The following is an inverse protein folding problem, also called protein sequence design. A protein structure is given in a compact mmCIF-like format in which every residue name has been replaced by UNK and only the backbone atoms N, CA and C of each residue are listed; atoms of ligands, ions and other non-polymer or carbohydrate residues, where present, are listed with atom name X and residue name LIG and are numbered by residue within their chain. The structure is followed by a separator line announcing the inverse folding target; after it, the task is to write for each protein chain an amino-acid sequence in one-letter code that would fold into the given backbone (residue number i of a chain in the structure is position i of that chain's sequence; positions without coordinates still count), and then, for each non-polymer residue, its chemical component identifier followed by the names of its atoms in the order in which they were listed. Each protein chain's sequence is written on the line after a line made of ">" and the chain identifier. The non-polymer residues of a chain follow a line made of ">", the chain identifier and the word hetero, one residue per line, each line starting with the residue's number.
data_IF_190033871667
#
_entry.id   IF_190033871667
#
_cell.length_a   1.000
_cell.length_b   1.000
_cell.length_c   1.000
_cell.angle_alpha   90.00
_cell.angle_beta   90.00
_cell.angle_gamma   90.00
#
_symmetry.space_group_name_H-M   'P 1'
#
loop_
_entity.id
_entity.type
_entity.pdbx_description
1 polymer ?
#
# COMPACT_ATOMS: atom_id res chain seq x y z
N UNK A 1 -11.03 -6.61 -26.82
CA UNK A 1 -10.10 -7.19 -26.77
C UNK A 1 -9.08 -6.07 -26.35
N UNK A 2 -9.02 -5.11 -26.93
CA UNK A 2 -8.12 -3.72 -27.27
C UNK A 2 -8.18 -3.00 -25.55
N UNK A 3 -8.90 -2.58 -25.33
CA UNK A 3 -9.13 -1.68 -24.56
C UNK A 3 -8.33 -2.56 -23.19
N UNK A 4 -8.63 -4.46 -23.01
CA UNK A 4 -7.77 -4.61 -21.78
C UNK A 4 -6.18 -4.45 -22.02
N UNK A 5 -5.83 -4.42 -23.45
CA UNK A 5 -4.56 -4.16 -23.89
C UNK A 5 -3.71 -2.88 -23.74
N UNK A 6 -4.70 -1.85 -23.70
CA UNK A 6 -4.46 -0.60 -23.86
C UNK A 6 -4.45 -0.35 -22.35
N UNK A 7 -5.29 -0.77 -21.47
CA UNK A 7 -5.37 -0.64 -19.82
C UNK A 7 -3.81 -1.17 -18.93
N UNK A 8 -3.15 -2.13 -19.92
CA UNK A 8 -2.56 -3.02 -19.49
C UNK A 8 -1.07 -2.54 -19.98
N UNK A 9 -1.20 -1.41 -20.91
CA UNK A 9 -0.22 -0.52 -21.75
C UNK A 9 0.18 0.60 -21.06
N UNK A 10 -0.91 0.76 -21.12
CA UNK A 10 -0.91 2.09 -19.33
C UNK A 10 -0.89 2.17 -18.18
N UNK A 11 -0.81 0.94 -17.33
CA UNK A 11 -0.35 0.14 -15.77
C UNK A 11 1.02 0.19 -16.64
N UNK A 12 1.70 -1.04 -17.05
CA UNK A 12 3.03 -0.62 -17.32
C UNK A 12 3.93 0.42 -17.75
N UNK A 13 3.27 1.48 -18.54
CA UNK A 13 3.66 3.00 -18.40
C UNK A 13 3.82 3.67 -17.31
N UNK A 14 3.11 3.39 -16.52
CA UNK A 14 2.87 4.25 -14.84
C UNK A 14 3.70 3.90 -14.03
N UNK A 15 4.63 2.09 -14.10
CA UNK A 15 4.40 1.50 -13.39
C UNK A 15 6.30 1.43 -13.66
N UNK A 16 6.66 1.25 -14.96
CA UNK A 16 7.81 0.94 -15.52
C UNK A 16 8.73 2.10 -16.46
N UNK A 17 10.08 2.52 -14.97
CA UNK A 17 10.75 3.52 -16.00
C UNK A 17 11.12 3.41 -17.79
N UNK A 18 12.09 2.12 -17.30
CA UNK A 18 12.51 1.81 -18.59
C UNK A 18 11.84 1.44 -19.98
N UNK A 19 10.72 0.44 -19.20
CA UNK A 19 9.34 0.69 -20.26
C UNK A 19 8.74 2.01 -21.05
N UNK A 20 8.78 3.00 -20.40
CA UNK A 20 8.15 4.27 -20.54
C UNK A 20 9.00 4.61 -21.22
N UNK A 21 10.62 4.90 -20.99
CA UNK A 21 11.58 5.26 -21.66
C UNK A 21 11.57 4.83 -22.47
N UNK A 22 11.68 3.06 -23.23
CA UNK A 22 11.43 3.08 -24.11
C UNK A 22 10.36 3.18 -25.25
N UNK A 23 9.42 2.65 -24.75
CA UNK A 23 7.63 3.45 -25.64
C UNK A 23 7.88 5.08 -25.89
N UNK A 24 8.39 6.36 -25.17
CA UNK A 24 8.53 7.13 -25.61
C UNK A 24 9.49 7.86 -26.43
N UNK A 25 10.79 6.92 -26.37
CA UNK A 25 11.52 6.72 -27.84
C UNK A 25 10.86 6.15 -29.18
N UNK A 26 10.49 5.16 -29.37
CA UNK A 26 9.81 4.36 -30.24
C UNK A 26 8.38 4.11 -29.87
N UNK A 27 7.29 4.55 -30.16
CA UNK A 27 5.56 4.57 -29.74
C UNK A 27 5.11 3.46 -30.83
N UNK A 28 5.26 3.70 -31.92
CA UNK A 28 4.92 2.70 -33.20
C UNK A 28 5.31 1.39 -32.98
N UNK A 29 7.05 0.98 -32.43
CA UNK A 29 7.07 -0.67 -32.18
C UNK A 29 6.68 -0.90 -31.33
N UNK A 30 6.77 -0.36 -30.28
CA UNK A 30 6.50 -0.61 -28.43
C UNK A 30 5.00 -1.52 -28.66
N UNK A 31 4.36 -0.06 -29.21
CA UNK A 31 2.78 -0.66 -29.62
C UNK A 31 2.22 -1.62 -29.92
N UNK A 32 2.93 -1.96 -31.07
CA UNK A 32 2.88 -3.00 -31.88
C UNK A 32 3.14 -4.01 -31.77
N UNK A 33 4.86 -4.27 -30.93
CA UNK A 33 4.47 -5.48 -29.96
C UNK A 33 3.90 -6.01 -28.87
N UNK A 34 3.16 -5.04 -28.10
CA UNK A 34 2.32 -5.27 -26.84
C UNK A 34 0.63 -5.42 -27.43
N UNK A 35 0.49 -5.97 -28.88
CA UNK A 35 -0.45 -5.99 -29.84
C UNK A 35 -1.43 -5.12 -29.90
N UNK A 36 -1.33 -3.77 -29.65
CA UNK A 36 -1.90 -3.01 -30.29
C UNK A 36 -2.06 -2.37 -31.47
N UNK A 37 -3.14 -2.66 -32.07
CA UNK A 37 -3.34 -2.18 -34.14
C UNK A 37 -4.14 -1.09 -33.73
N UNK A 38 -5.03 -0.53 -33.19
CA UNK A 38 -5.54 0.74 -33.12
C UNK A 38 -5.36 1.62 -31.88
N UNK A 39 -5.08 2.60 -31.88
CA UNK A 39 -5.03 3.32 -30.73
C UNK A 39 -3.75 4.05 -29.64
N UNK A 40 -2.91 3.41 -30.43
CA UNK A 40 -1.17 3.74 -30.40
C UNK A 40 -0.73 5.29 -30.79
N UNK A 41 -1.00 6.15 -31.89
CA UNK A 41 -0.91 7.32 -31.80
C UNK A 41 -1.72 8.31 -31.14
N UNK A 42 -3.13 7.63 -30.46
CA UNK A 42 -3.05 8.84 -29.42
C UNK A 42 -2.41 8.87 -27.94
N UNK A 43 -1.79 7.66 -27.92
CA UNK A 43 -0.89 7.45 -26.50
C UNK A 43 0.59 8.08 -27.17
N UNK A 44 0.81 7.49 -28.12
CA UNK A 44 1.93 8.72 -28.71
C UNK A 44 1.92 9.94 -28.74
N UNK A 45 0.65 11.01 -28.92
CA UNK A 45 0.70 12.32 -28.83
C UNK A 45 0.84 13.04 -27.34
N UNK A 46 0.49 11.98 -26.02
CA UNK A 46 1.25 12.04 -24.77
C UNK A 46 2.21 12.43 -24.94
N UNK A 47 2.01 13.69 -24.18
CA UNK A 47 3.57 14.24 -23.78
C UNK A 47 3.97 13.36 -22.62
N UNK A 48 5.10 13.09 -22.99
CA UNK A 48 6.08 12.24 -22.05
C UNK A 48 5.93 13.35 -20.30
N UNK A 49 5.46 14.25 -20.10
CA UNK A 49 5.42 14.98 -18.89
C UNK A 49 4.18 14.72 -18.56
N UNK A 50 3.31 14.95 -19.21
CA UNK A 50 1.96 14.76 -18.86
C UNK A 50 1.86 13.31 -18.09
N UNK A 51 2.40 12.32 -19.29
CA UNK A 51 2.32 10.87 -18.14
C UNK A 51 3.38 11.02 -16.75
N UNK A 52 4.36 11.82 -16.62
CA UNK A 52 4.98 11.78 -15.60
C UNK A 52 4.24 12.16 -14.57
N UNK A 53 3.45 13.97 -14.67
CA UNK A 53 2.27 14.28 -13.82
C UNK A 53 0.90 13.21 -13.37
N UNK A 54 0.62 12.55 -14.58
CA UNK A 54 -0.26 11.44 -13.63
C UNK A 54 -0.11 10.81 -12.84
N UNK A 55 1.35 9.77 -13.25
CA UNK A 55 2.33 9.08 -12.21
C UNK A 55 1.99 9.31 -11.03
N UNK A 56 2.92 11.07 -10.47
CA UNK A 56 2.65 11.23 -9.73
C UNK A 56 1.79 11.64 -8.69
N UNK A 57 0.59 12.18 -9.61
CA UNK A 57 -1.02 11.73 -8.75
C UNK A 57 -1.51 10.76 -8.37
N UNK A 58 -1.86 9.91 -8.85
CA UNK A 58 -1.50 8.75 -8.85
C UNK A 58 -0.61 8.00 -7.58
N UNK A 59 0.20 7.71 -7.53
CA UNK A 59 1.41 8.32 -6.18
C UNK A 59 0.66 8.72 -5.10
N UNK A 60 0.30 9.84 -5.14
CA UNK A 60 -0.26 10.98 -4.14
C UNK A 60 -1.24 10.81 -3.49
N UNK A 61 -2.55 10.16 -4.73
CA UNK A 61 -3.75 9.36 -4.25
C UNK A 61 -3.51 8.15 -3.53
N UNK A 62 -2.80 7.68 -3.81
CA UNK A 62 -2.47 5.55 -3.18
C UNK A 62 -1.98 5.82 -1.94
N UNK A 63 -0.30 7.59 -1.77
CA UNK A 63 -0.39 7.61 -0.05
C UNK A 63 -1.42 8.13 0.62
N UNK A 64 -2.13 9.02 -0.07
CA UNK A 64 -3.52 9.52 0.80
C UNK A 64 -4.43 8.24 1.33
N UNK A 65 -4.60 7.40 0.37
CA UNK A 65 -5.81 6.89 0.58
C UNK A 65 -5.06 5.16 1.64
N UNK A 66 -3.84 4.92 1.57
CA UNK A 66 -3.15 3.92 2.45
C UNK A 66 -3.16 4.72 3.69
N UNK A 67 -2.45 6.28 3.89
CA UNK A 67 -2.43 6.52 4.95
C UNK A 67 -3.54 6.77 6.12
N UNK A 68 -5.11 6.57 4.88
CA UNK A 68 -6.62 7.32 5.73
C UNK A 68 -6.52 5.20 6.30
N UNK A 69 -6.23 4.39 5.65
CA UNK A 69 -6.44 2.72 5.72
C UNK A 69 -5.80 2.87 7.09
N UNK A 70 -4.35 2.92 7.89
CA UNK A 70 -3.40 3.24 8.21
C UNK A 70 -3.19 4.23 9.16
N UNK A 71 -3.92 4.47 9.83
CA UNK A 71 -3.94 6.10 10.37
C UNK A 71 -2.83 5.91 11.73
N UNK A 72 -2.99 4.41 12.44
CA UNK A 72 -2.26 4.80 13.80
C UNK A 72 -0.56 4.74 13.11
N UNK A 73 -0.32 3.86 12.13
CA UNK A 73 1.07 4.03 11.34
C UNK A 73 1.33 5.12 10.75
N UNK A 74 0.70 5.54 10.36
CA UNK A 74 1.22 7.08 9.62
C UNK A 74 1.20 8.12 10.39
N UNK A 75 0.86 7.96 11.91
CA UNK A 75 0.88 8.71 13.54
C UNK A 75 2.38 8.42 13.63
N UNK A 76 2.50 6.94 13.44
CA UNK A 76 3.70 6.67 14.48
C UNK A 76 4.86 6.85 13.58
N UNK A 77 5.13 6.62 12.60
CA UNK A 77 6.15 6.62 11.39
C UNK A 77 6.19 8.34 11.03
N UNK A 78 4.89 9.35 10.82
CA UNK A 78 4.78 10.34 10.18
C UNK A 78 6.19 10.29 9.05
N UNK A 79 7.09 11.68 8.90
CA UNK A 79 7.70 11.47 7.77
C UNK A 79 8.32 10.49 6.72
N UNK A 80 8.41 9.29 8.30
CA UNK A 80 9.48 8.11 7.52
C UNK A 80 8.41 7.15 6.97
N UNK A 81 6.56 6.94 7.25
CA UNK A 81 5.71 7.00 6.51
C UNK A 81 5.79 6.96 4.78
N UNK A 82 5.64 8.39 4.32
CA UNK A 82 5.89 8.78 3.29
C UNK A 82 7.01 8.54 2.14
N UNK A 83 8.28 8.28 3.09
CA UNK A 83 9.63 7.71 2.56
C UNK A 83 9.48 5.84 2.53
N UNK A 84 9.05 5.31 3.40
CA UNK A 84 8.71 3.92 2.84
C UNK A 84 7.58 3.88 1.98
N UNK A 85 6.53 4.73 1.78
CA UNK A 85 5.91 4.38 0.92
C UNK A 85 6.23 4.87 -0.74
N UNK A 86 7.06 5.56 -0.43
CA UNK A 86 7.83 5.83 -2.30
C UNK A 86 8.39 4.81 -2.23
N UNK A 87 9.34 4.23 -1.52
CA UNK A 87 9.84 3.11 -2.09
C UNK A 87 8.87 1.81 -2.57
N UNK A 88 8.05 1.64 -1.57
CA UNK A 88 6.60 0.44 -2.50
C UNK A 88 6.35 0.93 -3.25
N UNK A 89 6.07 2.21 -3.50
CA UNK A 89 5.39 2.54 -4.76
C UNK A 89 6.27 2.47 -5.97
N UNK A 90 7.67 1.99 -6.16
CA UNK A 90 8.03 1.73 -7.16
C UNK A 90 7.62 0.72 -7.71
N UNK A 91 7.17 -0.29 -6.61
CA UNK A 91 7.01 -1.84 -7.05
C UNK A 91 5.79 -1.40 -8.20
N UNK A 92 5.58 -2.29 -9.29
CA UNK A 92 4.42 -2.52 -10.62
C UNK A 92 3.26 -2.91 -9.92
N UNK A 93 2.07 -2.08 -9.90
CA UNK A 93 0.82 -2.49 -9.14
C UNK A 93 0.23 -2.68 -10.39
N UNK A 94 -0.79 -3.73 -9.88
CA UNK A 94 -1.37 -4.09 -11.00
C UNK A 94 -2.68 -3.14 -11.86
N UNK A 95 -2.66 -3.27 -12.97
CA UNK A 95 -4.12 -2.31 -13.56
C UNK A 95 -5.29 -2.55 -12.81
N UNK A 96 -6.02 -1.66 -11.73
CA UNK A 96 -7.20 -1.91 -11.35
C UNK A 96 -7.63 -0.81 -10.42
N UNK A 97 -9.08 -0.59 -10.68
CA UNK A 97 -9.79 0.10 -9.45
C UNK A 97 -9.34 0.11 -8.22
N UNK A 98 -8.74 1.44 -7.41
CA UNK A 98 -8.31 1.52 -6.35
C UNK A 98 -8.48 0.32 -5.30
N UNK A 99 -7.70 -0.43 -5.18
CA UNK A 99 -7.75 -1.67 -4.22
C UNK A 99 -6.96 -0.46 -2.71
N UNK A 100 -7.74 0.01 -2.18
CA UNK A 100 -6.74 0.59 -0.77
C UNK A 100 -6.78 -0.62 0.16
N UNK A 101 -7.25 -1.42 0.02
CA UNK A 101 -6.73 -2.45 1.29
C UNK A 101 -5.68 -3.16 0.77
N UNK A 102 -5.61 -3.76 -0.34
CA UNK A 102 -4.86 -4.20 -1.28
C UNK A 102 -3.13 -3.38 -1.14
N UNK A 103 -3.29 -2.29 -1.69
CA UNK A 103 -2.63 -1.36 -1.11
C UNK A 103 -1.81 -1.25 0.30
N UNK A 104 -2.60 -0.97 1.28
CA UNK A 104 -2.57 -0.77 2.66
C UNK A 104 -1.67 -2.39 3.38
N UNK A 105 -2.31 -3.53 2.94
CA UNK A 105 -1.63 -5.05 3.29
C UNK A 105 -0.38 -5.01 2.51
N UNK A 106 0.05 -4.51 0.87
CA UNK A 106 0.77 -5.01 0.54
C UNK A 106 2.11 -3.77 0.99
N UNK A 107 1.43 -3.02 1.27
CA UNK A 107 2.68 -1.99 1.89
C UNK A 107 3.10 -2.05 3.41
N UNK A 108 2.10 -2.61 4.14
CA UNK A 108 2.73 -3.31 5.59
C UNK A 108 3.55 -4.47 5.25
N UNK A 109 3.54 -5.19 4.22
CA UNK A 109 4.31 -6.71 3.90
C UNK A 109 5.71 -5.96 3.11
N UNK A 110 6.14 -4.60 2.41
CA UNK A 110 6.79 -3.76 2.45
C UNK A 110 7.52 -3.72 3.46
N UNK A 111 6.95 -3.50 4.24
CA UNK A 111 7.38 -2.76 5.79
C UNK A 111 8.13 -4.30 6.61
N UNK A 112 7.42 -5.58 6.45
CA UNK A 112 8.03 -6.57 7.04
C UNK A 112 9.55 -7.18 6.22
N UNK A 113 9.18 -7.12 5.21
CA UNK A 113 10.29 -7.82 4.56
C UNK A 113 11.30 -7.24 3.76
N UNK A 114 11.17 -5.97 3.76
CA UNK A 114 12.40 -4.98 3.13
C UNK A 114 12.73 -4.02 3.52
N UNK A 115 12.28 -3.73 4.89
CA UNK A 115 12.76 -2.59 5.67
C UNK A 115 13.42 -2.62 6.88
N UNK A 116 15.01 -2.42 7.31
CA UNK A 116 15.44 -2.96 8.24
C UNK A 116 14.71 -2.30 9.72
N UNK A 117 15.46 -3.33 10.92
CA UNK A 117 14.95 -2.93 12.17
C UNK A 117 15.08 -0.83 12.39
N UNK A 118 16.19 -0.73 11.98
CA UNK A 118 16.42 0.86 12.25
C UNK A 118 15.37 2.03 11.39
N UNK A 119 14.90 1.57 10.53
CA UNK A 119 14.03 2.45 9.73
C UNK A 119 13.05 2.37 10.45
N UNK A 120 12.11 1.18 10.65
CA UNK A 120 11.05 0.91 11.56
C UNK A 120 11.59 0.82 13.57
N UNK A 121 12.20 2.21 13.34
CA UNK A 121 12.01 3.07 15.21
C UNK A 121 10.78 3.63 15.16
N UNK A 122 10.10 3.03 16.20
CA UNK A 122 10.50 2.22 17.30
C UNK A 122 10.02 0.80 16.84
N UNK A 123 10.51 -0.49 17.32
CA UNK A 123 10.21 -1.68 16.58
C UNK A 123 8.88 -2.35 16.78
N UNK A 124 8.15 -1.67 17.90
CA UNK A 124 6.63 -1.95 17.71
C UNK A 124 5.80 -1.75 16.94
N UNK A 125 6.35 -0.02 16.05
CA UNK A 125 5.47 0.41 14.91
C UNK A 125 5.15 -0.56 13.54
N UNK A 126 6.00 -1.54 13.34
CA UNK A 126 5.74 -2.72 12.47
C UNK A 126 4.34 -3.54 13.01
N UNK A 127 4.68 -3.93 14.80
CA UNK A 127 3.35 -4.32 15.06
C UNK A 127 2.06 -3.80 14.99
N UNK A 128 1.94 -2.51 14.94
CA UNK A 128 1.23 -1.46 15.11
C UNK A 128 0.87 -1.20 13.52
N UNK A 129 1.27 -1.70 12.41
CA UNK A 129 0.56 -1.41 10.89
C UNK A 129 0.18 -3.12 10.98
N UNK A 130 0.70 -4.37 11.30
CA UNK A 130 0.44 -5.40 11.62
C UNK A 130 -1.05 -5.80 11.81
N UNK A 131 -1.46 -5.03 13.06
CA UNK A 131 -2.78 -4.95 13.29
C UNK A 131 -3.57 -3.97 13.06
N UNK A 132 -3.06 -3.00 12.78
CA UNK A 132 -4.33 -1.96 11.42
C UNK A 132 -4.50 -2.97 9.67
N UNK A 133 -3.37 -3.45 9.20
CA UNK A 133 -4.39 -4.36 8.76
C UNK A 133 -4.37 -5.60 8.51
N UNK A 134 -4.70 -6.64 9.84
CA UNK A 134 -5.83 -7.26 10.28
C UNK A 134 -7.11 -7.08 9.96
N UNK A 135 -7.13 -5.84 10.73
CA UNK A 135 -8.48 -5.17 10.56
C UNK A 135 -8.99 -5.27 9.43
N UNK A 136 -8.49 -4.45 8.07
CA UNK A 136 -8.89 -4.44 7.08
C UNK A 136 -9.03 -5.41 6.55
N UNK A 137 -8.00 -6.87 6.50
CA UNK A 137 -8.09 -7.69 5.83
C UNK A 137 -9.74 -8.32 6.29
N UNK A 138 -9.82 -8.43 7.89
CA UNK A 138 -11.41 -8.99 8.42
C UNK A 138 -12.06 -8.26 7.92
N UNK A 139 -12.43 -6.57 7.58
CA UNK A 139 -13.73 -5.89 6.53
C UNK A 139 -13.43 -6.64 5.14
N UNK A 140 -12.46 -6.82 4.42
CA UNK A 140 -12.54 -6.50 3.15
C UNK A 140 -12.94 -7.99 2.65
N UNK A 141 -12.15 -9.24 3.12
CA UNK A 141 -12.30 -10.18 3.18
C UNK A 141 -13.75 -10.92 3.83
N UNK A 142 -14.84 -10.40 4.49
CA UNK A 142 -15.79 -10.74 4.51
C UNK A 142 -15.59 -12.51 5.96
N UNK A 143 -14.13 -12.16 6.34
CA UNK A 143 -13.48 -13.27 6.92
C UNK A 143 -14.56 -12.90 8.42
N UNK A 144 -15.01 -14.22 8.85
CA UNK A 144 -15.60 -14.11 10.37
C UNK A 144 -14.68 -14.01 11.03
N UNK A 145 -13.62 -14.64 11.06
CA UNK A 145 -12.44 -14.28 12.13
C UNK A 145 -11.11 -14.23 11.24
N UNK A 146 -10.39 -13.27 11.83
CA UNK A 146 -8.65 -13.09 11.52
C UNK A 146 -8.42 -13.04 13.13
N UNK A 147 -6.93 -14.16 13.05
CA UNK A 147 -6.84 -14.07 14.22
C UNK A 147 -4.98 -13.72 13.69
N UNK A 148 -4.27 -12.72 14.37
CA UNK A 148 -2.59 -12.31 14.38
C UNK A 148 -1.89 -12.85 16.00
N UNK A 149 -0.74 -13.28 15.58
CA UNK A 149 0.22 -13.33 16.91
C UNK A 149 1.11 -12.03 16.60
N UNK A 150 1.00 -10.98 17.56
CA UNK A 150 1.94 -9.99 17.59
C UNK A 150 3.03 -9.73 18.64
N UNK A 151 3.92 -9.58 18.18
CA UNK A 151 5.29 -9.36 19.36
C UNK A 151 5.32 -8.59 20.51
N UNK A 152 4.29 -7.75 20.38
CA UNK A 152 4.32 -6.61 21.00
C UNK A 152 2.83 -6.39 21.89
N UNK A 153 2.75 -5.66 23.18
CA UNK A 153 1.74 -5.40 23.84
C UNK A 153 0.93 -4.30 23.22
N UNK A 154 0.43 -4.95 22.47
CA UNK A 154 -0.47 -3.88 21.27
C UNK A 154 -1.49 -3.08 22.07
N UNK A 155 -2.57 -3.49 23.64
CA UNK A 155 -3.24 -3.18 24.14
C UNK A 155 -2.58 -2.16 24.76
N UNK A 156 -1.90 -1.51 25.72
CA UNK A 156 -0.58 -0.53 26.38
C UNK A 156 -0.38 1.00 25.28
N UNK A 157 0.24 0.16 23.46
CA UNK A 157 1.09 0.61 22.87
C UNK A 157 -0.93 2.22 22.30
N UNK A 158 -1.58 1.01 22.11
CA UNK A 158 -2.92 2.19 21.78
C UNK A 158 -3.52 2.75 22.95
N UNK A 159 -3.36 2.54 24.28
CA UNK A 159 -3.74 2.98 25.13
C UNK A 159 -2.98 4.17 25.13
N UNK A 160 -1.70 4.13 25.32
CA UNK A 160 -0.70 5.08 25.39
C UNK A 160 -0.35 6.37 24.03
N UNK A 161 -0.92 5.49 22.99
CA UNK A 161 -0.62 6.39 21.80
C UNK A 161 -2.64 7.59 21.79
N UNK A 162 -3.49 6.80 22.86
CA UNK A 162 -4.50 8.01 22.45
C UNK A 162 -4.52 8.65 23.76
N UNK A 163 -3.34 8.56 24.75
CA UNK A 163 -2.76 10.07 25.56
C UNK A 163 -1.71 10.43 24.78
N UNK A 164 -1.42 9.97 23.54
CA UNK A 164 -0.28 11.15 22.58
C UNK A 164 1.20 11.03 23.13
N UNK A 165 1.26 10.30 24.12
CA UNK A 165 2.69 10.33 24.30
C UNK A 165 2.95 8.37 24.45
N UNK A 166 3.66 7.92 23.84
CA UNK A 166 4.40 6.65 24.31
C UNK A 166 5.55 6.72 25.03
N UNK A 167 5.38 6.02 26.27
CA UNK A 167 6.82 6.27 27.19
C UNK A 167 7.88 5.25 26.47
N UNK A 168 9.16 5.41 26.87
CA UNK A 168 10.56 4.89 26.16
C UNK A 168 9.93 3.83 27.10
N UNK A 169 9.74 1.93 26.86
CA UNK A 169 9.65 1.10 27.43
C UNK A 169 9.75 -0.32 26.64
N UNK A 170 9.87 -1.70 27.09
CA UNK A 170 10.04 -2.88 26.25
C UNK A 170 8.43 -3.20 26.25
N UNK A 171 7.83 -2.92 25.14
CA UNK A 171 6.90 -3.39 24.54
C UNK A 171 6.86 -4.66 24.24
N UNK A 172 7.79 -5.69 24.48
CA UNK A 172 8.22 -7.06 23.80
C UNK A 172 7.17 -7.71 24.77
N UNK A 173 5.85 -8.06 24.57
CA UNK A 173 5.48 -8.87 25.05
C UNK A 173 4.31 -9.38 24.14
N UNK A 174 4.26 -10.88 23.68
CA UNK A 174 2.99 -11.12 22.62
C UNK A 174 1.71 -10.81 22.90
N UNK A 175 1.32 -10.50 21.88
CA UNK A 175 -0.76 -10.35 21.86
C UNK A 175 -1.14 -10.96 20.86
N UNK A 176 -2.39 -11.83 21.01
CA UNK A 176 -2.95 -12.24 20.19
C UNK A 176 -3.76 -11.47 20.33
N UNK A 177 -4.07 -10.62 18.88
CA UNK A 177 -5.18 -10.05 18.32
C UNK A 177 -6.11 -11.16 17.29
N UNK A 178 -7.52 -11.02 17.83
CA UNK A 178 -8.59 -11.38 17.35
C UNK A 178 -9.20 -10.76 16.83
N UNK A 179 -9.59 -10.56 15.67
CA UNK A 179 -11.13 -10.12 15.11
C UNK A 179 -12.19 -10.82 14.30
N UNK A 180 -13.31 -10.48 14.74
CA UNK A 180 -14.78 -10.86 14.67
C UNK A 180 -15.42 -10.47 13.72
N UNK A 181 -15.82 -10.89 12.60
CA UNK A 181 -17.04 -10.06 11.42
C UNK A 181 -18.00 -10.67 11.36
N UNK A 182 -18.93 -9.74 11.65
CA UNK A 182 -20.70 -10.48 11.62
C UNK A 182 -21.33 -9.64 10.44
N UNK A 183 -20.22 -10.12 9.16
CA UNK A 183 -20.86 -9.53 7.83
C UNK A 183 -21.80 -8.55 7.47
N UNK A 184 -21.59 -7.53 7.96
CA UNK A 184 -21.78 -5.78 7.70
C UNK A 184 -21.35 -4.97 9.24
N UNK A 185 -20.39 -4.13 9.34
CA UNK A 185 -19.57 -3.40 9.48
C UNK A 185 -18.47 -3.65 10.15
N UNK A 186 -17.59 -3.11 10.97
CA UNK A 186 -16.84 -2.88 11.55
C UNK A 186 -16.57 -4.19 12.57
N UNK A 187 -15.25 -4.96 12.19
CA UNK A 187 -15.48 -6.38 13.19
C UNK A 187 -15.13 -6.01 14.99
N UNK A 188 -15.74 -7.00 15.24
CA UNK A 188 -14.93 -6.74 17.22
C UNK A 188 -13.93 -7.09 16.85
N UNK A 189 -12.81 -6.89 17.95
CA UNK A 189 -11.88 -7.36 18.20
C UNK A 189 -11.27 -7.08 19.78
N UNK A 190 -10.64 -8.21 19.92
CA UNK A 190 -10.11 -8.80 21.67
C UNK A 190 -8.62 -8.77 21.52
N UNK A 191 -7.83 -8.03 22.48
CA UNK A 191 -6.07 -9.04 22.44
C UNK A 191 -6.15 -9.58 23.79
N UNK A 192 -5.54 -10.52 23.30
CA UNK A 192 -5.33 -11.58 24.72
C UNK A 192 -3.85 -11.12 25.20
#
# INVERSE_FOLDING_TARGET
>A
MELVQQQKLVARLCTNREFREEFFAHPAQVAAREGLTVGAEGLAELHPEHLRQFVRLLRTRRLGSVGVALPLTRRVLGNRFVECFKLYALRPTPPGVERVVEDAIGFVDFLRGHMGSEVLDPPWSLSLARYEAARLEAVWLGRRLVVRWLPHRIGSLLAQLAKGKVEAGSFKRPTLAIWHGTGRGQPRHWLV
#
